data_IF_006557136654
#
_entry.id   IF_006557136654
#
_cell.length_a   1.000
_cell.length_b   1.000
_cell.length_c   1.000
_cell.angle_alpha   90.00
_cell.angle_beta   90.00
_cell.angle_gamma   90.00
#
_symmetry.space_group_name_H-M   'P 1'
#
loop_
_entity.id
_entity.type
_entity.pdbx_description
1 polymer ?
#
# COMPACT_ATOMS: atom_id res chain seq x y z
N UNK A 1 -77.67 7.25 -47.90
CA UNK A 1 -76.43 7.82 -47.07
C UNK A 1 -75.38 6.48 -46.03
N UNK A 2 -74.95 5.65 -46.77
CA UNK A 2 -74.23 4.46 -47.14
C UNK A 2 -73.00 4.36 -46.45
N UNK A 3 -72.30 5.12 -47.59
CA UNK A 3 -71.19 5.98 -47.80
C UNK A 3 -70.12 7.00 -46.89
N UNK A 4 -70.62 7.34 -45.79
CA UNK A 4 -70.21 8.62 -45.01
C UNK A 4 -69.75 7.34 -43.54
N UNK A 5 -69.85 6.18 -43.35
CA UNK A 5 -69.69 5.15 -41.98
C UNK A 5 -68.38 4.82 -42.00
N UNK A 6 -67.82 4.51 -43.14
CA UNK A 6 -66.45 4.34 -43.81
C UNK A 6 -65.23 4.62 -43.60
N UNK A 7 -65.60 6.26 -44.38
CA UNK A 7 -64.67 7.23 -43.65
C UNK A 7 -64.29 7.90 -42.61
N UNK A 8 -65.63 8.03 -41.58
CA UNK A 8 -65.36 8.21 -39.87
C UNK A 8 -64.65 7.17 -39.59
N UNK A 9 -64.82 6.11 -39.79
CA UNK A 9 -63.98 4.79 -39.46
C UNK A 9 -62.59 4.77 -38.97
N UNK A 10 -62.73 5.47 -40.95
CA UNK A 10 -60.86 5.61 -40.71
C UNK A 10 -59.83 6.62 -40.16
N UNK A 11 -60.98 7.49 -39.93
CA UNK A 11 -59.96 8.75 -39.26
C UNK A 11 -60.18 8.41 -37.51
N UNK A 12 -60.89 7.23 -37.11
CA UNK A 12 -60.69 7.33 -35.76
C UNK A 12 -59.40 6.00 -35.34
N UNK A 13 -58.81 5.69 -36.55
CA UNK A 13 -57.63 4.40 -36.59
C UNK A 13 -56.49 5.66 -36.24
N UNK A 14 -56.27 6.72 -36.55
CA UNK A 14 -55.18 7.72 -36.55
C UNK A 14 -54.45 7.95 -35.05
N UNK A 15 -56.16 7.93 -34.17
CA UNK A 15 -55.74 8.82 -32.59
C UNK A 15 -55.15 7.69 -31.76
N UNK A 16 -54.50 6.44 -31.91
CA UNK A 16 -53.29 6.34 -31.19
C UNK A 16 -52.66 6.75 -30.72
N UNK A 17 -52.80 8.29 -29.78
CA UNK A 17 -52.01 8.66 -29.35
C UNK A 17 -50.92 7.55 -28.30
N UNK A 18 -50.02 7.31 -28.83
CA UNK A 18 -48.64 6.88 -27.51
C UNK A 18 -49.18 7.99 -26.42
N UNK A 19 -49.77 7.86 -25.70
CA UNK A 19 -49.92 8.33 -24.14
C UNK A 19 -48.38 8.10 -23.69
N UNK A 20 -47.36 8.47 -23.47
CA UNK A 20 -45.92 8.55 -22.77
C UNK A 20 -46.45 8.52 -20.93
N UNK A 21 -46.36 7.98 -20.33
CA UNK A 21 -46.41 8.27 -18.60
C UNK A 21 -45.91 9.35 -18.22
N UNK A 22 -45.15 9.61 -19.37
CA UNK A 22 -43.95 11.44 -18.60
C UNK A 22 -43.53 11.46 -19.97
N UNK A 23 -43.27 12.93 -20.02
CA UNK A 23 -42.28 13.95 -20.78
C UNK A 23 -40.99 14.01 -20.04
N UNK A 24 -39.87 13.88 -20.94
CA UNK A 24 -38.63 14.45 -20.19
C UNK A 24 -37.75 15.56 -20.91
N UNK A 25 -37.24 16.81 -20.92
CA UNK A 25 -36.37 17.20 -21.54
C UNK A 25 -34.67 17.67 -21.62
N UNK A 26 -33.89 17.80 -22.12
CA UNK A 26 -32.26 18.06 -21.84
C UNK A 26 -31.92 19.41 -21.98
N UNK A 27 -31.42 20.31 -20.93
CA UNK A 27 -30.82 21.51 -21.47
C UNK A 27 -29.35 21.83 -20.98
N UNK A 28 -28.67 22.41 -21.43
CA UNK A 28 -27.08 22.24 -21.30
C UNK A 28 -26.96 23.93 -21.13
N UNK A 29 -26.09 24.44 -20.48
CA UNK A 29 -25.44 25.74 -20.28
C UNK A 29 -24.73 26.20 -21.59
N UNK A 30 -24.13 25.52 -22.40
CA UNK A 30 -23.67 25.57 -23.71
C UNK A 30 -22.90 24.45 -24.46
N UNK A 31 -23.25 24.29 -25.34
CA UNK A 31 -22.50 23.18 -26.82
C UNK A 31 -21.82 22.82 -26.92
N UNK A 32 -21.07 24.08 -26.91
CA UNK A 32 -19.58 24.30 -27.52
C UNK A 32 -18.63 24.72 -26.41
N UNK A 33 -18.40 23.49 -25.59
CA UNK A 33 -17.34 23.98 -24.84
C UNK A 33 -15.87 24.12 -24.90
N UNK A 34 -15.18 24.58 -24.69
CA UNK A 34 -14.00 24.53 -24.57
C UNK A 34 -13.37 22.60 -24.03
N UNK A 35 -12.24 22.18 -24.04
CA UNK A 35 -11.66 21.19 -23.49
C UNK A 35 -11.75 21.55 -22.03
N UNK A 36 -12.21 20.70 -20.91
CA UNK A 36 -12.15 20.98 -19.88
C UNK A 36 -12.69 21.76 -19.14
N UNK A 37 -13.48 22.28 -19.94
CA UNK A 37 -14.89 23.83 -19.46
C UNK A 37 -15.75 22.47 -18.68
N UNK A 38 -16.67 23.84 -17.78
CA UNK A 38 -17.74 23.15 -17.40
C UNK A 38 -19.12 23.34 -17.99
N UNK A 39 -19.59 22.13 -18.30
CA UNK A 39 -21.05 22.02 -18.69
C UNK A 39 -21.63 21.71 -17.71
N UNK A 40 -22.76 22.42 -17.43
CA UNK A 40 -23.99 22.04 -16.65
C UNK A 40 -25.12 21.60 -17.33
N UNK A 41 -25.23 20.38 -16.92
CA UNK A 41 -26.91 19.72 -17.68
C UNK A 41 -27.75 19.21 -16.78
N UNK A 42 -28.80 19.75 -17.16
CA UNK A 42 -30.30 19.83 -16.80
C UNK A 42 -31.17 18.78 -17.04
N UNK A 43 -31.37 17.80 -16.76
CA UNK A 43 -32.50 16.78 -16.90
C UNK A 43 -33.94 16.99 -16.58
N UNK A 44 -34.91 17.28 -16.75
CA UNK A 44 -36.13 17.34 -16.18
C UNK A 44 -36.95 16.51 -16.60
N UNK A 45 -37.73 15.73 -15.90
CA UNK A 45 -38.53 14.79 -15.90
C UNK A 45 -39.63 15.21 -15.96
N UNK A 46 -41.44 15.35 -16.58
CA UNK A 46 -42.36 15.23 -15.57
C UNK A 46 -43.25 14.27 -15.54
N UNK A 47 -44.08 13.56 -14.70
CA UNK A 47 -45.10 12.35 -15.25
C UNK A 47 -46.89 13.13 -15.34
N UNK A 48 -46.44 12.69 -16.38
CA UNK A 48 -48.01 13.03 -17.31
C UNK A 48 -49.23 11.42 -17.47
N UNK A 49 -49.02 10.83 -16.65
CA UNK A 49 -49.93 9.71 -16.22
C UNK A 49 -50.24 9.72 -15.06
N UNK A 50 -51.28 10.39 -14.20
CA UNK A 50 -51.51 10.62 -13.08
C UNK A 50 -52.34 9.48 -12.33
N UNK A 51 -52.60 8.14 -13.28
CA UNK A 51 -53.22 6.96 -12.26
C UNK A 51 -52.16 6.11 -11.85
N UNK A 52 -50.97 5.90 -11.74
CA UNK A 52 -49.72 5.54 -11.31
C UNK A 52 -48.97 6.06 -10.79
N UNK A 53 -47.99 5.80 -9.83
CA UNK A 53 -46.66 6.27 -9.24
C UNK A 53 -45.91 5.59 -9.73
N UNK A 54 -44.73 7.02 -10.62
CA UNK A 54 -43.79 6.66 -11.30
C UNK A 54 -42.55 7.04 -10.23
N UNK A 55 -41.33 6.73 -10.33
CA UNK A 55 -40.92 6.98 -9.96
C UNK A 55 -39.39 6.88 -10.99
N UNK A 56 -37.95 7.76 -11.03
CA UNK A 56 -37.32 8.02 -12.38
C UNK A 56 -35.81 7.67 -11.62
N UNK A 57 -35.20 7.41 -12.48
CA UNK A 57 -33.59 6.85 -11.89
C UNK A 57 -32.78 7.38 -13.48
N UNK A 58 -32.11 8.32 -13.47
CA UNK A 58 -31.12 9.36 -14.26
C UNK A 58 -30.08 9.17 -14.14
N UNK A 59 -28.71 8.55 -14.87
CA UNK A 59 -27.98 9.01 -14.93
C UNK A 59 -27.02 9.05 -16.22
N UNK A 60 -25.77 9.44 -16.36
CA UNK A 60 -24.73 9.57 -17.43
C UNK A 60 -24.00 8.66 -17.27
N UNK A 61 -23.64 7.97 -18.74
CA UNK A 61 -22.66 6.50 -18.47
C UNK A 61 -21.18 7.20 -18.85
N UNK A 62 -20.98 6.41 -18.10
CA UNK A 62 -19.40 6.96 -17.92
C UNK A 62 -18.52 6.58 -19.22
N UNK A 63 -17.63 7.35 -19.73
CA UNK A 63 -16.53 7.00 -20.52
C UNK A 63 -15.32 8.30 -20.36
N UNK A 64 -14.61 7.24 -21.04
CA UNK A 64 -12.95 8.50 -21.52
C UNK A 64 -12.86 9.75 -22.17
N UNK A 65 -14.28 9.55 -22.76
CA UNK A 65 -14.12 11.09 -23.20
C UNK A 65 -14.31 12.12 -22.09
N UNK A 66 -15.30 12.26 -21.39
CA UNK A 66 -15.82 12.81 -20.39
C UNK A 66 -15.68 12.43 -19.22
N UNK A 67 -15.93 13.63 -17.84
CA UNK A 67 -16.51 13.40 -16.57
C UNK A 67 -17.67 13.74 -16.29
N UNK A 68 -18.40 13.22 -15.40
CA UNK A 68 -19.60 13.53 -15.07
C UNK A 68 -19.91 13.74 -13.87
N UNK A 69 -20.60 14.16 -12.94
CA UNK A 69 -20.64 14.21 -11.38
C UNK A 69 -22.41 14.77 -11.26
N UNK A 70 -23.29 14.27 -10.75
CA UNK A 70 -24.34 14.73 -10.42
C UNK A 70 -24.26 15.89 -9.51
N UNK A 71 -24.79 17.11 -9.31
CA UNK A 71 -24.21 18.24 -8.58
C UNK A 71 -25.63 18.34 -7.59
N UNK A 72 -26.95 18.28 -8.11
CA UNK A 72 -28.47 18.31 -7.39
C UNK A 72 -29.03 17.81 -7.90
N UNK A 73 -30.35 17.61 -6.71
CA UNK A 73 -31.67 16.39 -7.30
C UNK A 73 -32.93 17.96 -7.05
N UNK A 74 -33.61 17.82 -7.83
CA UNK A 74 -34.72 18.69 -6.94
C UNK A 74 -35.73 18.06 -7.66
N UNK A 75 -37.05 17.89 -6.86
CA UNK A 75 -38.29 16.85 -6.82
C UNK A 75 -39.44 17.77 -5.91
N UNK A 76 -40.35 18.00 -7.10
CA UNK A 76 -41.44 18.10 -6.75
C UNK A 76 -42.74 17.15 -6.81
N UNK A 77 -42.64 16.26 -5.78
CA UNK A 77 -43.63 15.85 -5.54
C UNK A 77 -45.44 15.37 -5.18
N UNK A 78 -46.27 15.74 -5.88
CA UNK A 78 -47.67 16.44 -5.75
C UNK A 78 -48.83 15.03 -6.11
N UNK A 79 -48.49 14.14 -5.51
CA UNK A 79 -49.55 13.10 -5.81
C UNK A 79 -49.82 12.60 -6.76
N UNK A 80 -49.09 11.69 -7.34
CA UNK A 80 -49.15 11.19 -8.82
C UNK A 80 -48.64 12.18 -9.80
N UNK A 81 -48.08 12.98 -9.30
CA UNK A 81 -47.39 14.31 -10.45
C UNK A 81 -46.12 14.53 -10.22
N UNK A 82 -45.71 13.78 -10.20
CA UNK A 82 -44.04 13.65 -9.92
C UNK A 82 -43.24 14.83 -11.42
N UNK A 83 -42.37 15.69 -10.65
CA UNK A 83 -41.64 16.46 -11.25
C UNK A 83 -40.25 16.48 -10.84
N UNK A 84 -39.10 15.97 -11.81
CA UNK A 84 -38.01 15.73 -10.50
C UNK A 84 -36.99 16.58 -11.55
N UNK A 85 -35.56 17.18 -11.75
CA UNK A 85 -34.61 17.93 -12.21
C UNK A 85 -33.45 17.28 -11.35
N UNK A 86 -32.78 17.04 -12.46
CA UNK A 86 -31.31 15.65 -12.45
C UNK A 86 -30.53 17.32 -12.95
N UNK A 87 -29.45 17.77 -11.97
CA UNK A 87 -28.55 18.91 -12.48
C UNK A 87 -27.47 17.89 -12.39
N UNK A 88 -26.19 18.05 -13.48
CA UNK A 88 -24.79 17.03 -13.59
C UNK A 88 -24.32 18.37 -13.92
N UNK A 89 -22.51 18.01 -13.52
CA UNK A 89 -21.66 18.88 -14.11
C UNK A 89 -20.72 18.03 -15.09
N UNK A 90 -20.69 18.09 -16.07
CA UNK A 90 -19.50 17.40 -17.13
C UNK A 90 -18.06 18.54 -17.89
N UNK A 91 -17.50 17.69 -17.82
CA UNK A 91 -16.06 18.20 -18.14
C UNK A 91 -15.71 17.03 -19.40
N UNK A 92 -15.21 17.71 -20.98
CA UNK A 92 -15.14 16.77 -21.89
C UNK A 92 -13.59 17.04 -22.16
N UNK A 93 -13.14 16.19 -21.99
CA UNK A 93 -11.32 15.70 -21.93
C UNK A 93 -11.14 15.63 -23.03
N UNK A 94 -11.62 15.81 -24.60
CA UNK A 94 -10.99 15.96 -26.02
C UNK A 94 -11.59 16.72 -26.72
N UNK A 95 -11.31 17.35 -27.61
CA UNK A 95 -11.78 18.07 -28.45
C UNK A 95 -12.31 17.35 -29.72
N UNK A 96 -13.36 18.13 -30.36
CA UNK A 96 -14.20 17.28 -31.24
C UNK A 96 -15.49 16.98 -31.07
N UNK A 97 -16.19 16.28 -31.50
CA UNK A 97 -17.43 15.68 -31.37
C UNK A 97 -17.81 14.61 -30.28
N UNK A 98 -18.33 14.87 -29.21
CA UNK A 98 -18.51 14.14 -28.28
C UNK A 98 -19.73 13.57 -27.88
N UNK A 99 -20.11 12.71 -27.95
CA UNK A 99 -21.34 12.24 -27.42
C UNK A 99 -21.76 11.56 -26.21
N UNK A 100 -22.49 11.90 -25.37
CA UNK A 100 -22.82 11.67 -23.79
C UNK A 100 -24.04 10.83 -23.58
N UNK A 101 -23.85 9.48 -23.82
CA UNK A 101 -24.67 8.85 -23.49
C UNK A 101 -25.73 8.76 -22.35
N UNK A 102 -26.75 8.51 -22.26
CA UNK A 102 -27.69 7.91 -20.91
C UNK A 102 -28.71 7.22 -20.04
N UNK A 103 -28.65 6.87 -18.92
CA UNK A 103 -29.02 5.56 -18.56
C UNK A 103 -30.55 6.66 -17.78
N UNK A 104 -31.72 6.34 -18.58
CA UNK A 104 -33.05 6.30 -17.35
C UNK A 104 -33.80 5.42 -17.50
N UNK A 105 -34.27 4.84 -16.05
CA UNK A 105 -34.87 3.84 -15.88
C UNK A 105 -36.46 4.22 -15.05
N UNK A 106 -37.40 3.93 -15.68
CA UNK A 106 -38.75 4.09 -15.21
C UNK A 106 -39.23 3.17 -14.30
N UNK A 107 -39.69 3.78 -12.98
CA UNK A 107 -40.00 2.34 -12.44
C UNK A 107 -41.49 2.66 -12.30
N UNK A 108 -42.61 1.92 -12.26
CA UNK A 108 -43.84 1.93 -11.89
C UNK A 108 -44.26 0.93 -10.82
N UNK A 109 -44.93 2.26 -10.14
CA UNK A 109 -45.71 1.05 -8.45
C UNK A 109 -47.26 1.58 -8.41
N UNK A 110 -48.12 1.38 -7.39
CA UNK A 110 -48.88 1.34 -7.07
C UNK A 110 -48.92 2.30 -5.76
N UNK A 111 -49.98 2.77 -5.34
CA UNK A 111 -49.98 3.57 -4.17
C UNK A 111 -50.12 2.34 -2.42
N UNK A 112 -50.70 1.25 -3.06
CA UNK A 112 -50.98 0.16 -1.85
C UNK A 112 -49.51 -0.31 -1.93
N UNK A 113 -48.52 -0.53 -2.83
CA UNK A 113 -47.10 -1.01 -2.99
C UNK A 113 -46.35 -0.23 -1.74
N UNK A 114 -46.39 1.47 -2.42
CA UNK A 114 -45.69 2.53 -1.51
C UNK A 114 -45.86 2.69 0.09
N UNK A 115 -47.51 2.37 0.71
CA UNK A 115 -47.70 2.70 1.51
C UNK A 115 -47.43 1.12 2.34
N UNK A 116 -47.63 -0.24 1.81
CA UNK A 116 -46.79 -1.35 2.13
C UNK A 116 -45.48 -0.98 2.46
N UNK A 117 -44.82 -0.55 1.87
CA UNK A 117 -42.77 -0.32 1.72
C UNK A 117 -43.00 0.31 3.02
N UNK A 118 -43.41 1.60 3.61
CA UNK A 118 -43.62 2.76 4.51
C UNK A 118 -43.97 1.75 6.14
N UNK A 119 -44.92 0.35 6.21
CA UNK A 119 -45.16 -0.39 6.98
C UNK A 119 -44.54 -1.16 7.76
N UNK A 120 -43.16 -1.18 6.92
CA UNK A 120 -41.88 -2.34 7.99
C UNK A 120 -42.07 -1.57 9.35
N UNK A 121 -41.13 -2.69 10.03
CA UNK A 121 -40.93 -2.25 11.61
C UNK A 121 -39.36 -2.96 11.06
N UNK A 122 -38.68 -2.28 12.35
CA UNK A 122 -36.56 -1.75 12.30
C UNK A 122 -36.14 -3.84 11.95
N UNK A 123 -36.98 -4.87 12.52
CA UNK A 123 -36.75 -5.91 11.92
C UNK A 123 -37.32 -7.19 10.77
N UNK A 124 -37.96 -5.96 9.96
CA UNK A 124 -38.87 -6.46 9.06
C UNK A 124 -38.86 -5.23 7.82
N UNK A 125 -37.79 -5.15 7.41
CA UNK A 125 -38.35 -3.99 6.24
C UNK A 125 -38.86 -4.41 5.01
N UNK A 126 -39.89 -3.54 4.57
CA UNK A 126 -40.40 -3.88 3.33
C UNK A 126 -40.04 -3.41 2.60
N UNK A 127 -39.84 -4.10 0.89
CA UNK A 127 -39.42 -3.43 -0.24
C UNK A 127 -40.31 -2.92 -0.44
N UNK A 128 -40.56 -2.01 -1.79
CA UNK A 128 -41.06 -1.44 -2.53
C UNK A 128 -40.97 -2.22 -3.49
N UNK A 129 -42.20 -2.71 -4.32
CA UNK A 129 -42.26 -3.66 -5.46
C UNK A 129 -42.34 -2.22 -7.12
N UNK A 130 -41.87 -2.67 -7.64
CA UNK A 130 -42.17 -1.89 -8.72
C UNK A 130 -41.64 -2.73 -10.42
N UNK A 131 -42.63 -2.16 -11.20
CA UNK A 131 -42.06 -2.61 -12.44
C UNK A 131 -40.90 -1.70 -13.31
N UNK A 132 -39.82 -1.87 -13.37
CA UNK A 132 -38.63 -1.23 -14.05
C UNK A 132 -38.53 -1.53 -15.51
N UNK A 133 -39.09 0.00 -16.27
CA UNK A 133 -38.41 -0.05 -17.74
C UNK A 133 -37.21 0.72 -18.30
N UNK A 134 -36.29 0.21 -19.05
CA UNK A 134 -35.25 0.88 -19.42
C UNK A 134 -36.20 2.31 -20.71
N UNK A 135 -35.67 3.54 -20.32
CA UNK A 135 -36.20 4.23 -21.53
C UNK A 135 -34.84 4.74 -22.22
N UNK A 136 -35.23 4.62 -23.46
CA UNK A 136 -34.12 5.00 -24.71
C UNK A 136 -34.07 6.38 -24.58
N UNK A 137 -32.81 7.50 -24.20
CA UNK A 137 -32.84 8.74 -24.16
C UNK A 137 -32.05 9.02 -25.26
N UNK A 138 -32.03 10.10 -26.06
CA UNK A 138 -31.01 10.84 -26.84
C UNK A 138 -30.25 11.10 -26.83
N UNK A 139 -28.96 10.54 -27.02
CA UNK A 139 -27.53 11.36 -26.64
C UNK A 139 -27.28 12.47 -27.14
N UNK A 140 -26.78 12.99 -26.24
CA UNK A 140 -26.16 14.71 -26.30
C UNK A 140 -25.16 15.04 -26.87
N UNK A 141 -25.17 15.32 -28.03
CA UNK A 141 -23.50 15.65 -29.10
C UNK A 141 -23.18 17.43 -28.37
N UNK A 142 -21.73 17.28 -27.51
CA UNK A 142 -21.42 18.57 -27.39
C UNK A 142 -20.13 19.08 -28.63
N UNK A 143 -19.95 19.55 -28.95
CA UNK A 143 -19.20 19.77 -30.12
C UNK A 143 -17.57 21.04 -29.42
N UNK A 144 -17.01 20.18 -29.21
CA UNK A 144 -15.86 20.67 -27.80
C UNK A 144 -14.67 21.34 -28.70
N UNK A 145 -14.28 22.51 -28.27
CA UNK A 145 -13.54 23.54 -28.88
C UNK A 145 -12.06 23.04 -28.59
N UNK A 146 -10.67 23.08 -29.37
CA UNK A 146 -9.56 22.97 -28.99
C UNK A 146 -9.25 24.30 -27.73
N UNK A 147 -8.65 23.79 -26.76
CA UNK A 147 -7.71 25.11 -26.02
C UNK A 147 -6.40 25.36 -26.36
N UNK A 148 -5.90 26.65 -26.59
CA UNK A 148 -4.60 26.80 -26.81
C UNK A 148 -3.19 26.07 -26.26
N UNK A 149 -2.57 26.08 -27.54
CA UNK A 149 -1.22 25.33 -27.32
C UNK A 149 -0.33 25.34 -25.54
N UNK A 150 0.02 24.76 -24.98
CA UNK A 150 0.76 25.22 -24.20
C UNK A 150 -0.24 25.98 -22.79
N UNK A 151 -1.41 25.43 -22.92
CA UNK A 151 -1.81 25.62 -21.24
C UNK A 151 -1.88 24.47 -20.56
N UNK A 152 -1.60 24.72 -19.25
CA UNK A 152 -1.12 24.05 -17.95
C UNK A 152 -2.36 23.32 -17.44
N UNK A 153 -3.09 24.69 -17.39
CA UNK A 153 -5.18 24.54 -16.65
C UNK A 153 -6.18 25.69 -16.99
N UNK A 154 -6.96 24.64 -16.83
CA UNK A 154 -8.34 25.22 -17.72
C UNK A 154 -9.29 26.11 -16.51
N UNK A 155 -9.54 27.66 -16.36
CA UNK A 155 -10.12 27.69 -15.63
C UNK A 155 -10.20 29.12 -15.37
N UNK A 156 -10.81 30.15 -14.19
CA UNK A 156 -10.61 31.08 -13.55
C UNK A 156 -10.26 30.55 -12.08
N UNK A 157 -8.41 31.04 -12.16
CA UNK A 157 -7.82 30.82 -10.95
C UNK A 157 -6.69 31.63 -10.82
N UNK A 158 -6.57 31.71 -9.47
CA UNK A 158 -5.44 33.19 -8.84
C UNK A 158 -4.19 31.91 -8.23
N UNK A 159 -3.17 32.66 -7.85
CA UNK A 159 -2.03 31.77 -7.33
C UNK A 159 -2.01 32.48 -6.46
N UNK A 160 -1.63 32.05 -5.25
CA UNK A 160 -1.30 32.91 -3.94
C UNK A 160 -0.04 31.98 -3.58
N UNK A 161 0.94 32.85 -3.08
CA UNK A 161 2.51 31.91 -2.78
C UNK A 161 2.61 33.01 -0.48
N UNK A 162 3.35 31.70 0.15
CA UNK A 162 4.18 32.17 1.45
C UNK A 162 5.33 31.71 1.23
N UNK A 163 6.51 32.72 1.74
CA UNK A 163 7.54 32.28 1.73
C UNK A 163 8.28 32.74 2.95
N UNK A 164 7.79 32.23 4.53
CA UNK A 164 8.05 32.89 5.73
C UNK A 164 9.45 33.68 6.06
N UNK A 165 10.74 32.79 5.15
CA UNK A 165 12.14 33.20 5.16
C UNK A 165 12.75 32.54 4.15
N UNK A 166 13.66 34.17 3.83
CA UNK A 166 14.69 33.97 3.24
C UNK A 166 15.84 33.87 3.54
N UNK A 167 16.11 33.69 4.63
CA UNK A 167 17.16 33.33 5.48
C UNK A 167 17.60 32.11 5.96
N UNK A 168 18.33 31.11 6.10
CA UNK A 168 18.65 29.95 6.54
C UNK A 168 20.01 29.65 7.24
N UNK A 169 20.43 28.68 7.49
CA UNK A 169 22.15 28.52 7.88
C UNK A 169 21.69 27.17 6.75
N UNK A 170 23.33 26.82 6.47
CA UNK A 170 23.24 25.50 5.53
C UNK A 170 22.58 24.30 6.00
N UNK A 171 21.87 23.73 4.62
CA UNK A 171 20.89 22.57 5.34
C UNK A 171 19.66 22.52 5.76
N UNK A 172 19.58 24.23 6.37
CA UNK A 172 18.42 24.28 7.04
C UNK A 172 17.22 24.11 6.14
N UNK A 173 15.98 23.79 6.37
CA UNK A 173 14.88 23.52 5.49
C UNK A 173 14.15 24.75 5.55
N UNK A 174 13.85 25.52 4.69
CA UNK A 174 13.11 26.86 4.05
C UNK A 174 11.77 26.81 3.27
N UNK A 175 10.73 27.15 4.12
CA UNK A 175 9.12 26.25 3.42
C UNK A 175 9.25 27.33 2.92
N UNK A 176 8.37 26.86 1.47
CA UNK A 176 7.34 27.50 0.75
C UNK A 176 6.17 26.59 0.41
N UNK A 177 5.11 27.25 0.53
CA UNK A 177 3.73 27.26 0.67
C UNK A 177 3.38 27.84 -0.76
N UNK A 178 2.78 27.08 -2.13
CA UNK A 178 2.06 27.66 -2.94
C UNK A 178 0.75 27.22 -2.85
N UNK A 179 -0.32 27.94 -3.16
CA UNK A 179 -1.99 27.65 -3.52
C UNK A 179 -2.31 28.65 -4.72
N UNK A 180 -3.08 27.35 -5.26
CA UNK A 180 -3.65 27.44 -6.68
C UNK A 180 -5.65 27.33 -6.22
N UNK A 181 -6.18 28.69 -6.39
CA UNK A 181 -7.41 28.71 -5.89
C UNK A 181 -7.98 29.35 -6.84
N UNK A 182 -9.47 28.62 -6.96
CA UNK A 182 -10.15 29.25 -8.63
C UNK A 182 -11.39 28.51 -8.57
N UNK A 183 -12.19 28.75 -9.82
CA UNK A 183 -13.23 28.04 -10.80
C UNK A 183 -12.70 27.05 -11.59
N UNK A 184 -12.61 25.76 -11.90
CA UNK A 184 -12.60 25.09 -12.91
C UNK A 184 -12.27 23.56 -13.04
N UNK A 185 -11.76 23.27 -14.14
CA UNK A 185 -10.99 21.79 -14.17
C UNK A 185 -10.08 21.69 -13.00
N UNK A 186 -9.74 20.26 -12.12
CA UNK A 186 -8.68 20.40 -11.03
C UNK A 186 -7.22 21.00 -11.41
N UNK A 187 -6.78 21.83 -10.74
CA UNK A 187 -5.56 22.31 -11.31
C UNK A 187 -4.21 21.44 -10.91
N UNK A 188 -4.13 20.63 -10.61
CA UNK A 188 -3.54 19.55 -10.24
C UNK A 188 -1.84 19.51 -11.30
N UNK A 189 -1.05 19.90 -10.92
CA UNK A 189 -0.10 20.12 -11.39
C UNK A 189 1.34 18.94 -10.54
N UNK A 190 1.81 18.28 -11.37
CA UNK A 190 2.88 17.53 -10.66
C UNK A 190 4.08 17.91 -11.07
N UNK A 191 4.81 18.32 -9.66
CA UNK A 191 5.92 18.66 -9.87
C UNK A 191 6.15 20.25 -10.08
N UNK A 192 5.50 20.37 -9.86
CA UNK A 192 5.13 22.59 -9.76
C UNK A 192 6.20 23.01 -9.82
N UNK A 193 7.45 22.90 -9.17
CA UNK A 193 8.86 23.37 -9.09
C UNK A 193 9.79 22.27 -10.24
N UNK A 194 9.36 21.79 -11.26
CA UNK A 194 10.21 20.23 -11.66
C UNK A 194 11.89 20.88 -13.12
N UNK A 195 12.21 22.08 -12.39
CA UNK A 195 13.16 22.35 -12.97
C UNK A 195 14.41 21.84 -12.25
N UNK A 196 15.39 21.16 -13.33
CA UNK A 196 16.80 21.43 -12.28
C UNK A 196 17.18 22.16 -11.26
N UNK A 197 16.80 21.79 -10.09
CA UNK A 197 17.23 22.95 -9.06
C UNK A 197 18.61 23.03 -8.69
N UNK A 198 19.06 23.90 -8.60
CA UNK A 198 20.58 23.77 -7.79
C UNK A 198 20.31 23.17 -5.70
N UNK A 199 19.26 23.60 -5.85
CA UNK A 199 18.80 23.25 -4.25
C UNK A 199 18.04 21.59 -4.08
N UNK A 200 18.39 21.10 -2.72
CA UNK A 200 17.24 19.77 -2.56
C UNK A 200 15.82 20.77 -2.51
N UNK A 201 15.19 19.77 -2.77
CA UNK A 201 13.42 19.84 -2.88
C UNK A 201 12.75 18.81 -1.97
N UNK A 202 12.14 19.39 -1.08
CA UNK A 202 11.48 18.10 -0.74
C UNK A 202 9.63 18.64 -0.27
N UNK A 203 9.23 18.03 -1.09
CA UNK A 203 7.51 18.35 -1.36
C UNK A 203 6.53 17.34 -1.27
N UNK A 204 5.94 17.16 -0.53
CA UNK A 204 4.43 16.47 0.11
C UNK A 204 3.35 16.45 -1.36
N UNK A 205 2.69 15.17 -1.41
CA UNK A 205 1.88 15.58 -2.31
C UNK A 205 0.59 16.47 -2.01
N UNK A 206 0.26 16.86 -3.27
CA UNK A 206 -0.53 18.37 -3.53
C UNK A 206 -1.75 18.05 -2.54
N UNK A 207 -1.96 18.75 -1.10
CA UNK A 207 -3.46 18.55 -1.02
C UNK A 207 -4.97 19.40 -1.91
N UNK A 208 -5.88 18.70 -2.16
CA UNK A 208 -6.79 19.02 -3.12
C UNK A 208 -8.16 19.22 -2.08
N UNK A 209 -9.09 20.41 -2.64
CA UNK A 209 -10.47 20.20 -2.26
C UNK A 209 -10.76 20.68 -3.41
N UNK A 210 -12.10 20.41 -3.48
CA UNK A 210 -13.33 20.51 -5.00
C UNK A 210 -14.36 21.08 -4.18
N UNK A 211 -15.08 22.02 -4.54
CA UNK A 211 -16.27 21.55 -4.26
C UNK A 211 -17.13 21.72 -5.83
N UNK A 212 -17.92 21.28 -5.89
CA UNK A 212 -18.90 20.94 -6.85
C UNK A 212 -20.45 22.09 -7.07
N UNK A 213 -20.44 22.77 -7.67
CA UNK A 213 -21.90 23.64 -8.35
C UNK A 213 -22.45 23.82 -9.59
N UNK A 214 -23.42 25.01 -9.64
CA UNK A 214 -24.06 25.00 -10.65
C UNK A 214 -23.01 26.39 -11.72
N UNK A 215 -21.89 26.71 -11.02
CA UNK A 215 -20.87 27.51 -11.98
C UNK A 215 -20.06 26.31 -12.24
N UNK A 216 -19.41 25.24 -11.63
CA UNK A 216 -18.67 24.69 -12.07
C UNK A 216 -17.82 23.63 -10.72
N UNK A 217 -15.99 23.60 -10.28
CA UNK A 217 -15.69 22.95 -9.70
C UNK A 217 -15.21 24.10 -9.07
N UNK A 218 -15.61 24.65 -7.76
CA UNK A 218 -14.57 25.28 -6.96
C UNK A 218 -13.64 24.58 -6.50
N UNK A 219 -11.82 25.00 -6.64
CA UNK A 219 -10.77 24.28 -6.42
C UNK A 219 -10.13 24.50 -6.00
N UNK A 220 -9.25 24.09 -4.42
CA UNK A 220 -8.11 24.59 -3.48
C UNK A 220 -6.98 23.26 -3.67
N UNK A 221 -6.05 23.99 -4.58
CA UNK A 221 -5.04 22.83 -4.49
C UNK A 221 -3.79 23.86 -3.87
N UNK A 222 -3.23 23.11 -2.60
CA UNK A 222 -2.13 23.21 -1.72
C UNK A 222 -0.52 22.41 -2.04
N UNK A 223 0.01 23.26 -2.39
CA UNK A 223 1.73 22.45 -2.17
C UNK A 223 2.32 22.89 -1.21
N UNK A 224 2.73 22.15 -0.20
CA UNK A 224 3.43 22.56 0.48
C UNK A 224 4.95 21.38 0.42
N UNK A 225 6.26 22.26 0.70
CA UNK A 225 7.65 22.20 -0.09
C UNK A 225 8.50 23.22 1.09
N UNK A 226 9.52 22.54 1.04
CA UNK A 226 11.16 22.73 1.61
C UNK A 226 12.55 22.76 1.04
N UNK A 227 12.79 23.77 0.68
CA UNK A 227 13.85 23.64 0.34
C UNK A 227 15.10 23.89 0.76
N UNK A 228 16.30 23.41 0.75
CA UNK A 228 18.01 23.37 1.59
C UNK A 228 18.93 23.34 0.63
N UNK A 229 19.99 24.10 0.83
CA UNK A 229 20.84 24.25 0.19
C UNK A 229 22.46 24.40 1.13
N UNK A 230 23.16 24.11 1.07
CA UNK A 230 24.92 24.68 1.40
C UNK A 230 25.23 26.26 0.75
N UNK A 231 24.61 26.54 0.03
CA UNK A 231 25.16 27.83 -0.79
C UNK A 231 24.02 28.83 -1.07
N UNK A 232 23.85 29.93 -1.03
CA UNK A 232 22.77 31.04 -1.86
C UNK A 232 22.76 30.48 -2.96
N UNK A 233 21.08 30.71 -2.91
CA UNK A 233 20.46 29.82 -4.14
C UNK A 233 19.10 31.02 -4.69
N UNK A 234 18.91 31.01 -6.05
CA UNK A 234 18.03 31.39 -6.26
C UNK A 234 16.79 30.44 -6.91
N UNK A 235 15.29 30.53 -6.37
CA UNK A 235 14.05 29.86 -7.06
C UNK A 235 14.27 30.34 -8.43
N UNK A 236 14.44 29.98 -9.57
CA UNK A 236 12.99 30.98 -10.62
C UNK A 236 12.16 31.33 -10.97
N UNK A 237 11.77 32.26 -11.69
CA UNK A 237 10.16 32.77 -11.79
C UNK A 237 9.69 31.07 -12.67
N UNK A 238 8.48 31.47 -11.98
CA UNK A 238 7.94 29.86 -12.54
C UNK A 238 6.54 30.85 -13.14
N UNK A 239 6.51 30.58 -14.25
CA UNK A 239 4.92 30.73 -14.89
C UNK A 239 4.22 29.87 -15.30
N UNK A 240 3.06 29.81 -14.73
CA UNK A 240 1.77 28.45 -15.12
C UNK A 240 0.50 29.31 -15.82
N UNK A 241 0.84 29.08 -17.18
CA UNK A 241 -0.32 29.24 -17.95
C UNK A 241 -1.44 28.66 -18.20
N UNK A 242 -2.51 29.44 -17.71
CA UNK A 242 -3.88 29.27 -17.73
C UNK A 242 -4.79 30.09 -18.43
N UNK A 243 -5.89 28.94 -18.82
CA UNK A 243 -6.75 29.45 -20.11
C UNK A 243 -8.57 29.68 -19.37
N UNK A 244 -8.94 31.06 -18.92
CA UNK A 244 -10.45 30.94 -19.14
C UNK A 244 -10.91 31.14 -19.96
N UNK A 245 -12.05 29.74 -20.21
CA UNK A 245 -13.03 29.68 -21.03
C UNK A 245 -14.30 30.62 -21.20
N UNK A 246 -14.56 31.16 -20.49
CA UNK A 246 -15.70 32.42 -20.29
C UNK A 246 -15.30 33.12 -20.68
N UNK A 247 -14.34 33.70 -20.28
CA UNK A 247 -13.40 34.92 -20.80
C UNK A 247 -13.03 34.75 -22.46
N UNK A 248 -12.54 33.34 -22.43
CA UNK A 248 -11.72 33.06 -23.87
C UNK A 248 -10.79 33.77 -24.00
N UNK A 249 -10.03 33.56 -22.70
CA UNK A 249 -8.82 34.69 -22.95
C UNK A 249 -7.39 33.36 -21.61
N UNK A 250 -6.72 33.65 -22.43
CA UNK A 250 -5.08 33.13 -22.14
C UNK A 250 -4.25 34.40 -21.05
N UNK A 251 -4.53 33.45 -19.77
CA UNK A 251 -3.63 34.16 -18.83
C UNK A 251 -2.60 33.59 -17.74
N UNK A 252 -1.78 34.43 -17.52
CA UNK A 252 -0.37 33.58 -16.76
C UNK A 252 -0.43 33.91 -15.08
N UNK A 253 -0.13 32.50 -14.55
CA UNK A 253 -0.08 32.97 -12.94
C UNK A 253 1.34 32.73 -12.88
N UNK A 254 2.07 33.71 -12.42
CA UNK A 254 3.54 33.99 -11.90
C UNK A 254 3.89 33.97 -10.69
N UNK A 255 4.67 32.85 -10.11
CA UNK A 255 5.73 32.84 -8.96
C UNK A 255 6.65 33.75 -9.59
N UNK A 256 6.96 34.52 -8.97
CA UNK A 256 8.00 35.39 -8.99
C UNK A 256 9.26 34.62 -8.29
N UNK A 257 10.24 35.35 -9.50
CA UNK A 257 11.97 34.89 -8.74
C UNK A 257 12.31 35.14 -7.01
N UNK A 258 12.92 34.25 -6.28
CA UNK A 258 13.35 34.20 -4.97
C UNK A 258 15.03 34.00 -4.81
N UNK A 259 15.35 34.65 -3.66
CA UNK A 259 17.00 34.88 -3.88
C UNK A 259 16.82 34.57 -2.44
N UNK A 260 17.86 33.05 -1.95
CA UNK A 260 17.71 33.17 -0.22
C UNK A 260 19.41 33.18 -0.26
N UNK A 261 19.49 33.51 1.17
CA UNK A 261 20.95 34.02 1.65
C UNK A 261 21.14 32.69 2.68
N UNK A 262 22.08 31.70 2.72
CA UNK A 262 22.43 30.80 3.44
C UNK A 262 23.47 30.84 3.98
N UNK A 263 23.87 30.80 5.61
CA UNK A 263 24.67 31.02 6.23
C UNK A 263 25.47 30.25 6.79
N UNK A 264 26.72 29.84 6.15
CA UNK A 264 27.71 29.18 6.49
C UNK A 264 27.69 28.70 7.93
N UNK A 265 27.44 26.89 8.22
CA UNK A 265 27.40 25.82 9.43
C UNK A 265 28.71 26.29 9.80
N UNK A 266 28.15 27.33 11.43
CA UNK A 266 29.91 26.68 11.93
C UNK A 266 30.11 25.43 12.44
N UNK A 267 30.86 24.90 12.13
CA UNK A 267 31.28 23.49 11.66
C UNK A 267 31.41 23.17 13.56
N UNK A 268 32.33 24.18 14.65
CA UNK A 268 32.86 24.22 15.67
C UNK A 268 31.46 23.98 16.49
N UNK A 269 30.39 24.27 16.08
CA UNK A 269 29.09 23.84 16.97
C UNK A 269 28.54 22.58 16.74
N UNK A 270 29.09 21.79 15.58
CA UNK A 270 28.24 20.64 14.85
C UNK A 270 28.88 19.59 15.31
N UNK A 271 29.99 19.59 16.59
CA UNK A 271 30.99 18.58 16.73
C UNK A 271 30.40 18.86 18.35
N UNK A 272 30.39 17.55 18.72
CA UNK A 272 29.42 17.16 20.00
C UNK A 272 30.89 17.30 20.79
N UNK A 273 31.44 17.85 22.35
CA UNK A 273 32.18 18.55 22.58
C UNK A 273 32.61 17.18 23.42
N UNK A 274 31.80 16.80 23.95
CA UNK A 274 31.55 15.15 24.97
C UNK A 274 31.53 13.69 24.19
N UNK A 275 32.05 13.05 24.30
CA UNK A 275 31.61 12.17 23.82
C UNK A 275 30.83 11.02 24.33
N UNK A 276 29.98 10.63 24.03
CA UNK A 276 28.66 9.84 24.54
C UNK A 276 28.80 8.47 23.49
N UNK A 277 28.74 7.20 24.62
CA UNK A 277 29.03 6.97 25.71
C UNK A 277 30.76 8.01 26.01
N UNK A 278 30.75 8.12 27.24
CA UNK A 278 32.31 8.52 27.53
C UNK A 278 33.21 7.37 27.41
N UNK A 279 34.17 7.52 27.26
CA UNK A 279 35.62 6.95 26.81
C UNK A 279 35.52 6.03 28.21
N UNK A 280 35.49 4.76 27.56
CA UNK A 280 35.62 3.45 29.18
C UNK A 280 36.57 4.38 30.17
N UNK A 281 35.96 4.87 31.39
CA UNK A 281 36.81 4.90 32.58
C UNK A 281 37.09 4.01 32.88
N UNK A 282 38.45 3.37 32.91
CA UNK A 282 38.92 2.17 33.14
C UNK A 282 39.36 2.15 34.75
N UNK A 283 38.30 2.02 36.05
CA UNK A 283 38.88 2.41 37.21
C UNK A 283 39.90 1.43 37.62
N UNK A 284 40.89 2.10 38.31
CA UNK A 284 42.09 1.45 38.47
C UNK A 284 41.68 0.31 39.56
N UNK A 285 40.52 0.79 40.19
CA UNK A 285 40.23 -0.40 41.64
C UNK A 285 39.69 -1.08 41.03
N UNK A 286 39.29 -1.48 39.88
CA UNK A 286 38.51 -2.76 39.20
C UNK A 286 39.69 -3.73 38.41
N UNK A 287 40.38 -2.73 37.95
CA UNK A 287 41.78 -3.49 37.59
C UNK A 287 42.55 -4.53 38.81
N UNK A 288 42.66 -3.56 39.93
CA UNK A 288 43.18 -4.08 41.14
C UNK A 288 42.31 -5.18 41.58
N UNK A 289 41.14 -5.58 41.75
CA UNK A 289 40.16 -6.74 41.63
C UNK A 289 40.78 -7.68 40.87
N UNK A 290 40.51 -7.54 39.96
CA UNK A 290 40.76 -8.31 38.79
C UNK A 290 42.04 -9.01 38.65
N UNK A 291 43.03 -8.79 39.29
CA UNK A 291 44.53 -8.78 39.80
C UNK A 291 44.42 -9.66 40.96
N UNK A 292 43.61 -9.24 41.71
CA UNK A 292 43.67 -9.93 43.17
C UNK A 292 42.78 -11.22 43.15
N UNK A 293 41.56 -11.15 42.17
CA UNK A 293 41.53 -12.83 41.93
C UNK A 293 42.33 -13.29 40.99
N UNK A 294 42.70 -12.74 40.20
CA UNK A 294 43.99 -13.80 38.93
C UNK A 294 45.27 -14.46 40.40
N UNK A 295 45.19 -13.27 41.14
CA UNK A 295 46.29 -14.02 42.04
C UNK A 295 45.84 -14.76 43.37
N UNK A 296 44.45 -14.68 43.90
CA UNK A 296 43.66 -16.10 44.62
C UNK A 296 43.96 -17.26 43.98
N UNK A 297 43.11 -17.12 42.22
CA UNK A 297 43.15 -18.08 41.46
C UNK A 297 44.62 -19.03 41.13
N UNK A 298 45.62 -18.49 40.96
CA UNK A 298 47.02 -18.99 40.62
C UNK A 298 47.39 -19.42 42.27
N UNK A 299 47.62 -18.72 43.45
CA UNK A 299 47.51 -19.47 44.96
C UNK A 299 47.02 -21.08 45.25
N UNK A 300 45.47 -21.19 44.49
CA UNK A 300 44.72 -21.56 44.38
C UNK A 300 45.36 -23.51 43.67
N UNK A 301 45.84 -22.34 42.33
CA UNK A 301 45.89 -23.70 41.39
C UNK A 301 47.41 -24.12 41.76
N UNK A 302 48.37 -23.52 42.20
CA UNK A 302 49.72 -24.16 42.24
C UNK A 302 49.51 -24.76 43.96
N UNK A 303 49.02 -24.96 45.00
CA UNK A 303 48.31 -25.77 46.03
C UNK A 303 48.12 -27.06 45.36
N UNK A 304 46.84 -27.08 44.63
CA UNK A 304 46.71 -28.39 44.38
C UNK A 304 47.44 -28.82 42.99
N UNK A 305 48.22 -28.41 42.39
CA UNK A 305 49.67 -29.22 41.78
C UNK A 305 50.37 -30.13 42.59
N UNK A 306 51.24 -29.15 43.58
CA UNK A 306 51.68 -29.67 44.61
C UNK A 306 51.11 -30.85 45.72
N UNK A 307 49.82 -31.02 45.70
CA UNK A 307 49.13 -31.82 46.45
C UNK A 307 49.23 -33.15 45.20
N UNK A 308 48.75 -33.02 44.12
CA UNK A 308 48.98 -34.17 43.28
C UNK A 308 49.88 -34.93 43.05
N UNK A 309 51.10 -33.73 43.14
CA UNK A 309 52.77 -34.94 42.83
C UNK A 309 52.84 -35.72 43.92
N UNK A 310 52.73 -35.32 45.71
CA UNK A 310 52.98 -35.84 46.65
C UNK A 310 52.10 -37.03 46.27
N UNK A 311 50.71 -37.33 45.75
CA UNK A 311 50.05 -38.52 46.03
C UNK A 311 50.57 -39.04 44.80
N UNK A 312 51.43 -39.09 43.83
CA UNK A 312 51.46 -39.51 42.99
C UNK A 312 52.78 -41.08 42.94
N UNK A 313 53.63 -40.24 43.79
CA UNK A 313 54.96 -41.00 44.23
C UNK A 313 54.83 -42.62 44.63
N UNK A 314 53.57 -42.49 45.23
CA UNK A 314 53.47 -43.79 46.35
C UNK A 314 52.96 -45.25 45.45
N UNK A 315 51.93 -45.12 43.98
CA UNK A 315 51.94 -46.17 43.21
C UNK A 315 52.60 -46.45 41.94
N UNK A 316 53.48 -46.54 41.90
CA UNK A 316 54.49 -47.27 40.89
C UNK A 316 55.35 -48.71 41.36
N UNK A 317 54.57 -49.64 41.39
CA UNK A 317 54.90 -50.98 41.24
C UNK A 317 53.30 -52.29 40.77
N UNK A 318 52.99 -52.14 39.65
CA UNK A 318 52.47 -53.75 39.22
C UNK A 318 52.72 -53.62 37.50
N UNK A 319 53.18 -53.83 36.89
CA UNK A 319 53.63 -54.67 35.76
C UNK A 319 52.24 -55.14 35.09
N UNK A 320 51.94 -54.52 34.09
CA UNK A 320 50.59 -54.64 33.30
C UNK A 320 50.64 -56.36 32.58
N UNK A 321 51.70 -56.70 32.18
CA UNK A 321 52.02 -57.72 31.17
C UNK A 321 51.34 -58.79 32.51
N UNK A 322 51.99 -58.72 33.37
CA UNK A 322 51.86 -60.10 34.51
C UNK A 322 50.26 -60.15 34.47
N UNK A 323 49.14 -59.23 34.67
CA UNK A 323 48.06 -58.71 34.97
C UNK A 323 47.64 -59.88 33.86
N UNK A 324 47.19 -59.59 32.36
CA UNK A 324 46.98 -60.17 31.26
C UNK A 324 47.07 -61.55 31.28
N UNK A 325 48.06 -62.44 31.83
CA UNK A 325 48.71 -63.83 32.03
C UNK A 325 47.31 -64.46 32.86
N UNK A 326 47.32 -64.13 34.44
CA UNK A 326 46.35 -64.21 34.69
C UNK A 326 45.39 -64.12 34.64
N UNK A 327 44.70 -63.07 34.23
CA UNK A 327 43.27 -63.10 33.50
C UNK A 327 42.84 -63.89 32.66
N UNK A 328 44.12 -64.42 31.50
CA UNK A 328 43.57 -65.31 30.67
C UNK A 328 43.43 -66.61 31.27
N UNK A 329 44.61 -67.47 32.19
CA UNK A 329 44.09 -68.54 32.87
C UNK A 329 42.95 -68.50 33.55
N UNK A 330 42.24 -67.87 34.07
CA UNK A 330 41.07 -67.51 35.13
C UNK A 330 39.67 -67.46 34.18
N UNK A 331 39.91 -67.28 32.59
CA UNK A 331 38.81 -67.34 31.98
C UNK A 331 37.66 -68.62 31.81
N UNK A 332 36.68 -68.88 32.62
CA UNK A 332 36.05 -70.25 32.71
C UNK A 332 35.42 -70.35 31.56
N UNK A 333 35.07 -69.29 30.16
CA UNK A 333 34.32 -69.82 29.13
C UNK A 333 34.98 -69.20 27.62
N UNK A 334 34.54 -69.75 26.51
CA UNK A 334 35.46 -69.54 25.29
C UNK A 334 34.43 -68.04 25.06
N UNK A 335 33.54 -67.42 25.41
CA UNK A 335 33.15 -65.97 25.24
C UNK A 335 33.50 -65.19 26.06
N UNK A 336 33.84 -65.53 27.41
CA UNK A 336 34.93 -64.65 28.19
C UNK A 336 36.16 -64.00 27.85
N UNK A 337 37.11 -65.18 27.10
CA UNK A 337 38.21 -65.42 26.53
C UNK A 337 38.25 -64.40 25.47
N UNK A 338 37.36 -64.85 24.70
CA UNK A 338 37.23 -63.62 23.47
C UNK A 338 36.85 -62.37 23.58
N UNK A 339 35.91 -61.94 24.72
CA UNK A 339 35.67 -60.34 25.40
C UNK A 339 37.24 -59.83 25.39
N UNK A 340 38.02 -60.61 26.65
CA UNK A 340 39.06 -60.68 26.98
C UNK A 340 40.26 -60.02 25.94
N UNK A 341 40.09 -60.87 24.84
CA UNK A 341 41.10 -60.65 23.84
C UNK A 341 40.64 -59.77 23.19
N UNK A 342 39.25 -59.24 22.62
CA UNK A 342 39.20 -58.73 21.83
C UNK A 342 39.31 -56.77 22.41
N UNK A 343 39.38 -57.14 23.58
CA UNK A 343 39.19 -55.68 24.50
C UNK A 343 41.03 -55.28 24.68
N UNK A 344 41.94 -56.03 24.28
CA UNK A 344 43.03 -55.61 24.47
C UNK A 344 43.66 -55.55 23.32
N UNK A 345 43.07 -55.71 22.04
CA UNK A 345 43.19 -54.75 20.77
C UNK A 345 44.37 -55.35 20.11
N UNK A 346 45.32 -56.21 20.02
CA UNK A 346 46.61 -56.75 19.30
C UNK A 346 46.36 -57.59 18.58
N UNK A 347 47.10 -56.70 17.59
CA UNK A 347 46.75 -57.86 16.04
C UNK A 347 47.61 -59.43 17.05
N UNK A 348 48.45 -59.33 17.89
CA UNK A 348 48.98 -61.01 17.95
C UNK A 348 47.52 -61.62 18.44
N UNK A 349 47.03 -61.11 19.09
CA UNK A 349 45.87 -62.40 19.25
C UNK A 349 44.82 -62.90 18.18
N UNK A 350 44.72 -61.85 17.22
CA UNK A 350 43.31 -61.98 16.09
C UNK A 350 43.13 -63.30 15.56
N UNK A 351 44.21 -64.18 15.21
CA UNK A 351 44.07 -65.72 14.76
C UNK A 351 43.63 -66.39 15.68
N UNK A 352 43.88 -66.04 17.27
CA UNK A 352 42.92 -66.88 18.40
C UNK A 352 41.61 -65.89 18.67
N UNK A 353 41.47 -64.88 18.48
CA UNK A 353 39.89 -64.57 18.36
C UNK A 353 38.78 -65.20 17.59
N UNK A 354 39.87 -65.49 15.97
CA UNK A 354 38.83 -65.41 14.94
C UNK A 354 38.45 -66.60 15.14
N UNK A 355 39.57 -68.03 15.81
CA UNK A 355 38.86 -69.89 16.11
C UNK A 355 37.85 -69.23 17.56
N UNK A 356 37.96 -68.49 18.31
CA UNK A 356 37.07 -68.36 19.36
C UNK A 356 35.45 -67.58 18.93
N UNK A 357 35.40 -66.79 17.84
CA UNK A 357 34.80 -66.33 17.17
C UNK A 357 34.18 -67.70 16.46
N UNK A 358 34.47 -68.63 15.67
CA UNK A 358 33.79 -69.31 15.12
C UNK A 358 33.03 -70.87 16.07
N UNK A 359 34.22 -70.67 17.47
CA UNK A 359 33.67 -72.03 18.65
C UNK A 359 32.51 -71.26 19.21
N UNK A 360 32.33 -69.79 19.28
CA UNK A 360 31.39 -68.92 20.06
C UNK A 360 29.56 -68.89 19.02
N UNK A 361 30.24 -68.38 18.11
CA UNK A 361 28.90 -67.81 17.15
C UNK A 361 28.85 -69.46 15.75
N UNK A 362 29.73 -70.11 15.44
CA UNK A 362 29.14 -71.32 14.20
C UNK A 362 29.53 -72.51 14.82
N UNK A 363 29.35 -72.91 16.00
CA UNK A 363 28.83 -74.20 16.95
C UNK A 363 30.46 -75.14 16.34
N UNK A 364 31.72 -74.59 15.85
CA UNK A 364 32.78 -75.25 16.24
C UNK A 364 32.93 -76.02 17.51
N UNK A 365 33.26 -77.35 17.58
CA UNK A 365 33.44 -77.89 18.82
C UNK A 365 35.28 -77.92 18.86
N UNK A 366 35.85 -76.74 19.89
CA UNK A 366 37.45 -76.56 20.39
C UNK A 366 36.87 -76.73 21.77
N UNK A 367 38.30 -77.13 22.13
CA UNK A 367 38.76 -77.12 23.58
C UNK A 367 39.15 -75.81 24.14
N UNK A 368 38.41 -75.31 25.52
CA UNK A 368 39.07 -73.98 25.90
C UNK A 368 40.15 -73.79 26.01
N UNK A 369 41.15 -75.24 26.70
CA UNK A 369 42.18 -75.16 27.27
C UNK A 369 43.23 -75.24 26.49
N UNK A 370 43.17 -75.48 24.75
CA UNK A 370 44.02 -75.49 23.74
C UNK A 370 44.14 -73.57 23.81
N UNK A 371 42.86 -73.11 23.28
CA UNK A 371 42.92 -71.51 23.05
C UNK A 371 43.53 -70.65 23.86
N UNK A 372 43.14 -70.83 25.29
CA UNK A 372 44.23 -69.93 26.45
C UNK A 372 45.77 -70.43 26.25
N UNK A 373 46.11 -71.83 25.66
CA UNK A 373 47.64 -72.11 25.81
C UNK A 373 47.99 -71.14 24.93
N UNK A 374 47.32 -71.21 23.26
CA UNK A 374 47.64 -70.35 22.20
C UNK A 374 47.76 -68.70 22.27
N UNK A 375 46.24 -68.14 23.23
CA UNK A 375 46.61 -66.85 23.59
C UNK A 375 47.34 -66.66 25.03
N UNK A 376 48.69 -67.70 25.56
CA UNK A 376 49.79 -67.08 26.27
C UNK A 376 50.85 -66.92 25.47
N UNK A 377 51.19 -68.03 24.76
CA UNK A 377 52.08 -67.85 24.00
C UNK A 377 52.49 -66.51 23.46
N UNK A 378 51.49 -65.93 22.71
CA UNK A 378 51.10 -64.65 21.98
C UNK A 378 51.14 -63.61 22.81
N UNK A 379 51.48 -63.61 23.82
CA UNK A 379 51.73 -62.47 24.73
C UNK A 379 53.19 -61.84 25.15
N UNK A 380 53.87 -63.42 24.68
CA UNK A 380 55.68 -63.05 24.83
C UNK A 380 56.15 -63.14 23.68
N UNK A 381 55.25 -63.44 22.28
CA UNK A 381 55.64 -62.95 20.80
C UNK A 381 55.52 -61.41 20.72
#
# INVERSE_FOLDING_TARGET
MKNALGKLLLLLLFSLVNAKDFDYTIQVNTKEPYVKEAVILHFDVNQTNHDIVLLFDFDILKSPNYEAQRINIQEEDKYHNVSIRYSYLIYALHAGDINIAFRLTQKATTDDSVAYSFSGDRDNVKTLETKDSDIKVKALTLKVKAIPKNTDIVGDFTLDYQIPKHKAKAYEPLPLHIQIKGIGYPPIIDNILAQKTAFNQFSQTPIHTSINNQKGTENLVKYTMALSHDKHFSLNALDINAFNPLLQKSYILTLPRQDFRIEESNQSQLLDSIDSPPPLQMNWENIQMILSYLMVFTLGYTLALFKRKKLSISKKSLDKASLLKIKILHTSSHKSLLQLLIAQNTYDFSSTIEKLERVCYQNENIALKTLKKEAQENIHA
#
